data_IF_780787636313
#
_entry.id   IF_780787636313
#
_cell.length_a   1.000
_cell.length_b   1.000
_cell.length_c   1.000
_cell.angle_alpha   90.00
_cell.angle_beta   90.00
_cell.angle_gamma   90.00
#
_symmetry.space_group_name_H-M   'P 1'
#
loop_
_entity.id
_entity.type
_entity.pdbx_description
1 polymer ?
#
# COMPACT_ATOMS: atom_id res chain seq x y z
N UNK A 1 13.02 -29.35 -21.13
CA UNK A 1 12.16 -27.95 -20.88
C UNK A 1 10.81 -27.92 -19.75
N UNK A 2 10.43 -28.83 -19.70
CA UNK A 2 8.67 -28.66 -19.01
C UNK A 2 8.73 -28.34 -18.01
N UNK A 3 10.17 -29.02 -17.10
CA UNK A 3 10.75 -29.00 -15.73
C UNK A 3 11.05 -28.07 -15.41
N UNK A 4 11.90 -27.44 -16.33
CA UNK A 4 12.62 -26.48 -15.95
C UNK A 4 11.96 -24.72 -15.67
N UNK A 5 11.23 -25.24 -17.11
CA UNK A 5 9.76 -24.10 -17.15
C UNK A 5 8.93 -23.85 -15.44
N UNK A 6 8.58 -24.99 -15.20
CA UNK A 6 7.86 -25.42 -14.02
C UNK A 6 8.12 -25.26 -12.59
N UNK A 7 9.85 -25.14 -12.88
CA UNK A 7 10.99 -24.90 -11.63
C UNK A 7 10.76 -23.00 -11.74
N UNK A 8 10.97 -22.69 -12.37
CA UNK A 8 11.09 -21.49 -12.31
C UNK A 8 9.57 -20.52 -12.42
N UNK A 9 8.47 -21.22 -12.84
CA UNK A 9 7.09 -20.35 -12.03
C UNK A 9 7.18 -20.35 -10.98
N UNK A 10 7.35 -21.65 -9.99
CA UNK A 10 7.08 -21.93 -8.37
C UNK A 10 8.36 -21.00 -7.98
N UNK A 11 9.71 -20.41 -8.26
CA UNK A 11 9.99 -19.36 -7.91
C UNK A 11 9.79 -18.11 -7.98
N UNK A 12 9.59 -17.32 -9.23
CA UNK A 12 8.36 -16.12 -9.12
C UNK A 12 7.02 -15.95 -7.96
N UNK A 13 6.66 -17.06 -7.46
CA UNK A 13 5.22 -16.97 -6.65
C UNK A 13 5.99 -16.47 -5.34
N UNK A 14 7.26 -17.63 -4.85
CA UNK A 14 7.80 -16.80 -3.53
C UNK A 14 8.06 -15.31 -3.50
N UNK A 15 8.39 -14.65 -4.47
CA UNK A 15 9.05 -13.46 -4.65
C UNK A 15 7.64 -12.49 -4.15
N UNK A 16 6.58 -12.99 -4.86
CA UNK A 16 5.49 -12.31 -3.98
C UNK A 16 4.84 -11.78 -2.52
N UNK A 17 5.46 -12.84 -1.88
CA UNK A 17 5.26 -12.72 -0.52
C UNK A 17 6.20 -12.37 0.51
N UNK A 18 6.97 -11.57 -0.04
CA UNK A 18 8.04 -10.71 1.10
C UNK A 18 7.33 -10.55 2.57
N UNK A 19 7.58 -11.31 3.52
CA UNK A 19 6.83 -10.91 4.61
C UNK A 19 7.20 -9.47 5.03
N UNK A 20 8.23 -9.03 5.37
CA UNK A 20 8.60 -7.43 5.37
C UNK A 20 8.00 -6.58 4.45
N UNK A 21 7.63 -6.71 3.39
CA UNK A 21 6.87 -5.51 2.65
C UNK A 21 5.35 -5.59 3.05
N UNK A 22 4.96 -6.63 3.45
CA UNK A 22 2.95 -6.85 3.53
C UNK A 22 3.02 -6.20 5.27
N UNK A 23 3.95 -6.60 6.01
CA UNK A 23 4.01 -6.28 7.17
C UNK A 23 3.93 -4.21 7.03
N UNK A 24 5.03 -3.78 6.17
CA UNK A 24 5.22 -2.41 6.01
C UNK A 24 4.01 -1.50 5.93
N UNK A 25 3.56 -2.46 4.54
CA UNK A 25 1.85 -1.47 4.08
C UNK A 25 0.85 -1.88 5.49
N UNK A 26 0.76 -2.79 5.74
CA UNK A 26 -0.06 -3.15 7.28
C UNK A 26 0.41 -1.38 8.19
N UNK A 27 1.59 -1.78 8.78
CA UNK A 27 1.90 -0.26 9.33
C UNK A 27 1.68 0.69 9.10
N UNK A 28 1.64 1.07 7.80
CA UNK A 28 1.35 2.29 7.19
C UNK A 28 -0.02 2.58 7.05
N UNK A 29 -0.51 1.70 7.25
CA UNK A 29 -2.09 1.76 6.51
C UNK A 29 -2.82 2.11 8.08
N UNK A 30 -2.27 1.63 8.93
CA UNK A 30 -2.68 1.69 10.76
C UNK A 30 -2.12 3.08 11.50
N UNK A 31 -1.02 3.81 10.59
CA UNK A 31 -0.51 4.88 11.34
C UNK A 31 -1.11 6.35 10.51
N UNK A 32 -1.49 5.79 9.05
CA UNK A 32 -2.95 6.52 8.53
C UNK A 32 -4.06 7.08 9.08
N UNK A 33 -4.66 5.57 9.92
CA UNK A 33 -5.87 5.85 10.19
C UNK A 33 -6.17 6.68 11.45
N UNK A 34 -4.86 6.03 12.26
CA UNK A 34 -4.73 6.51 14.13
C UNK A 34 -5.18 7.78 14.11
N UNK A 35 -6.17 8.03 14.81
CA UNK A 35 -6.47 9.55 15.35
C UNK A 35 -5.38 10.14 15.98
N UNK A 36 -4.65 9.16 16.60
CA UNK A 36 -3.42 9.80 17.69
C UNK A 36 -2.03 9.99 16.87
N UNK A 37 -1.89 9.81 15.23
CA UNK A 37 -0.76 9.62 14.24
C UNK A 37 -1.42 10.34 13.24
N UNK A 38 -1.21 9.44 12.43
CA UNK A 38 -1.75 10.74 11.06
C UNK A 38 -3.16 10.87 11.04
N UNK A 39 -4.17 10.31 11.49
CA UNK A 39 -5.27 10.92 11.50
C UNK A 39 -6.12 11.38 9.69
N UNK A 40 -5.77 10.76 8.76
CA UNK A 40 -5.53 11.23 7.90
C UNK A 40 -6.76 10.81 7.44
N UNK A 41 -8.24 9.61 7.38
CA UNK A 41 -8.97 9.57 6.92
C UNK A 41 -10.26 10.80 7.80
N UNK A 42 -9.57 12.04 8.69
CA UNK A 42 -10.60 12.58 9.30
C UNK A 42 -10.51 13.93 8.11
N UNK A 43 -9.40 13.96 6.89
CA UNK A 43 -9.70 14.54 6.04
C UNK A 43 -9.53 13.88 4.12
N UNK A 44 -9.29 13.06 4.39
CA UNK A 44 -9.30 12.54 2.61
C UNK A 44 -9.87 11.02 2.93
N UNK A 45 -10.47 10.68 1.26
CA UNK A 45 -11.24 9.58 1.12
C UNK A 45 -9.72 8.23 0.70
N UNK A 46 -9.51 7.21 1.66
CA UNK A 46 -8.27 6.87 1.35
C UNK A 46 -9.55 5.12 1.37
N UNK A 47 -8.84 4.33 0.44
CA UNK A 47 -9.51 2.87 0.20
C UNK A 47 -8.97 2.07 1.66
N UNK A 48 -10.31 1.02 1.68
CA UNK A 48 -10.81 0.78 2.92
C UNK A 48 -10.86 1.43 3.95
N UNK A 49 -10.84 2.84 4.03
CA UNK A 49 -11.16 3.92 4.54
C UNK A 49 -12.38 4.09 5.35
N UNK A 50 -12.93 3.36 6.61
CA UNK A 50 -14.01 4.03 7.43
C UNK A 50 -14.38 5.22 7.86
N UNK A 51 -15.66 5.71 7.13
CA UNK A 51 -16.46 7.09 7.44
C UNK A 51 -15.28 8.14 6.93
N UNK A 52 -14.85 8.33 6.05
CA UNK A 52 -13.73 9.39 5.43
C UNK A 52 -14.07 10.94 5.24
N UNK A 53 -13.46 11.91 5.39
CA UNK A 53 -13.78 13.33 5.44
C UNK A 53 -13.55 12.94 3.96
N UNK A 54 -13.93 14.64 3.41
CA UNK A 54 -13.59 14.69 1.52
C UNK A 54 -13.63 16.68 1.86
N UNK A 55 -12.93 16.72 2.69
CA UNK A 55 -12.64 18.15 2.71
C UNK A 55 -11.11 18.45 1.85
N UNK A 56 -10.61 17.82 1.67
CA UNK A 56 -9.20 16.91 1.29
C UNK A 56 -9.62 16.30 -0.07
N UNK A 57 -8.54 16.59 -1.16
CA UNK A 57 -8.86 15.49 -2.10
C UNK A 57 -8.31 13.84 -1.52
N UNK A 58 -9.29 13.26 -2.78
CA UNK A 58 -9.22 11.76 -2.56
C UNK A 58 -7.65 10.93 -2.62
N UNK A 59 -7.35 10.41 -2.29
CA UNK A 59 -5.98 10.02 -1.86
C UNK A 59 -5.82 8.77 -2.66
N UNK A 60 -6.41 8.33 -3.99
CA UNK A 60 -6.21 7.51 -4.93
C UNK A 60 -4.93 7.47 -6.20
N UNK A 61 -4.42 6.63 -6.41
CA UNK A 61 -3.28 6.31 -7.04
C UNK A 61 -1.78 7.18 -6.74
N UNK A 62 -1.74 7.18 -5.43
CA UNK A 62 -0.79 8.59 -5.13
C UNK A 62 0.59 7.92 -5.34
N UNK A 63 1.04 6.88 -5.66
CA UNK A 63 2.49 6.26 -6.16
C UNK A 63 2.14 6.22 -7.31
N UNK A 64 1.43 7.24 -8.10
CA UNK A 64 1.73 7.16 -10.18
C UNK A 64 2.37 8.37 -9.74
N UNK A 65 1.34 9.45 -8.87
CA UNK A 65 1.65 10.85 -8.65
C UNK A 65 2.95 11.20 -8.18
N UNK A 66 3.40 10.44 -7.03
CA UNK A 66 4.81 11.00 -6.09
C UNK A 66 5.14 9.28 -6.53
N UNK A 67 6.31 9.63 -7.56
CA UNK A 67 7.22 8.53 -7.84
C UNK A 67 8.36 8.07 -6.70
N UNK A 68 8.89 9.70 -5.75
CA UNK A 68 9.78 8.90 -5.22
C UNK A 68 9.26 10.09 -3.61
N UNK A 69 9.84 9.86 -2.62
CA UNK A 69 9.35 10.20 -1.07
C UNK A 69 9.99 11.89 -1.67
N UNK A 70 10.80 12.27 -2.47
CA UNK A 70 11.01 13.90 -2.44
C UNK A 70 10.15 14.90 -3.60
N UNK A 71 8.76 13.88 -3.93
CA UNK A 71 8.12 14.57 -4.83
C UNK A 71 6.76 14.42 -3.75
N UNK A 72 6.88 13.90 -2.43
CA UNK A 72 5.82 14.32 -1.20
C UNK A 72 5.62 15.57 -0.44
#
# INVERSE_FOLDING_TARGET
>A
MNKLLLLALCLSLVACNYPGMQQRLATGKDLSFQRSKGNCLACHVIEDGEYPGNTGPALVNIQEKYRSRQQL
#
